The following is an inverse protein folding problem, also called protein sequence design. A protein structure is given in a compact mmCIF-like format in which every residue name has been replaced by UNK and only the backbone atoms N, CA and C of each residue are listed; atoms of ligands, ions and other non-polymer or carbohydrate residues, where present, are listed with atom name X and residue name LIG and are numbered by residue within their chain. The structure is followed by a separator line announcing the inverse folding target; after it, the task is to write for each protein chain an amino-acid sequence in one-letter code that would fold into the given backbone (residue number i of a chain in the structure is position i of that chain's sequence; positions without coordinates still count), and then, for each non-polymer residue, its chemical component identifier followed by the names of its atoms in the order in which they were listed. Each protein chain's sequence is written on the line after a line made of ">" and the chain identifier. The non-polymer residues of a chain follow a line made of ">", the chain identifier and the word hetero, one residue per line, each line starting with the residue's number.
data_IF_265914193423
#
_entry.id   IF_265914193423
#
_cell.length_a   1.000
_cell.length_b   1.000
_cell.length_c   1.000
_cell.angle_alpha   90.00
_cell.angle_beta   90.00
_cell.angle_gamma   90.00
#
_symmetry.space_group_name_H-M   'P 1'
#
loop_
_entity.id
_entity.type
_entity.pdbx_description
1 polymer ?
#
# COMPACT_ATOMS: atom_id res chain seq x y z
N UNK A 1 19.93 16.09 8.39
CA UNK A 1 18.95 16.20 7.55
C UNK A 1 18.84 14.77 7.30
N UNK A 2 18.85 13.88 8.31
CA UNK A 2 18.56 12.42 8.20
C UNK A 2 18.37 11.66 9.29
N UNK A 3 17.63 12.54 10.15
CA UNK A 3 17.63 11.73 11.29
C UNK A 3 16.29 11.98 11.66
N UNK A 4 15.51 13.29 11.05
CA UNK A 4 13.76 13.58 11.03
C UNK A 4 12.75 12.74 10.35
N UNK A 5 13.21 11.60 9.33
CA UNK A 5 12.60 10.78 9.00
C UNK A 5 12.58 9.21 9.08
N UNK A 6 13.43 9.26 10.08
CA UNK A 6 13.01 7.39 10.61
C UNK A 6 12.05 7.95 12.08
N UNK A 7 12.03 8.98 12.89
CA UNK A 7 11.08 9.35 13.72
C UNK A 7 9.49 10.12 13.18
N UNK A 8 9.70 10.03 12.33
CA UNK A 8 8.41 10.44 11.84
C UNK A 8 7.76 8.97 11.48
N UNK A 9 8.26 7.75 10.93
CA UNK A 9 7.76 6.32 10.79
C UNK A 9 7.19 5.63 11.91
N UNK A 10 7.53 6.24 13.70
CA UNK A 10 6.75 5.53 14.49
C UNK A 10 5.73 6.16 15.53
N UNK A 11 6.04 7.73 15.08
CA UNK A 11 5.27 8.63 15.70
C UNK A 11 3.73 8.29 14.69
N UNK A 12 3.71 8.03 14.39
CA UNK A 12 2.62 7.85 13.19
C UNK A 12 1.24 6.82 13.89
N UNK A 13 0.35 8.12 14.56
CA UNK A 13 -0.76 7.31 14.95
C UNK A 13 -1.74 6.48 13.51
N UNK A 14 -1.66 5.38 13.72
CA UNK A 14 -2.21 5.04 12.40
C UNK A 14 -4.00 5.13 12.72
N UNK A 15 -4.71 5.96 12.21
CA UNK A 15 -6.02 5.62 12.16
C UNK A 15 -6.36 4.06 11.91
N UNK A 16 -8.06 3.46 12.68
CA UNK A 16 -8.38 2.35 12.51
C UNK A 16 -8.61 2.23 10.67
N UNK A 17 -8.59 2.67 9.98
CA UNK A 17 -9.22 2.18 8.67
C UNK A 17 -7.80 2.02 7.97
N UNK A 18 -6.63 3.31 8.19
CA UNK A 18 -5.33 2.56 7.84
C UNK A 18 -4.78 1.27 8.10
N UNK A 19 -4.87 1.08 9.37
CA UNK A 19 -4.59 -0.37 10.32
C UNK A 19 -5.60 -1.50 9.26
N UNK A 20 -6.49 -1.28 9.14
CA UNK A 20 -7.34 -2.45 8.52
C UNK A 20 -6.71 -2.70 7.10
N UNK A 21 -6.24 -1.73 6.48
CA UNK A 21 -5.98 -1.88 4.81
C UNK A 21 -4.64 -2.38 5.20
N UNK A 22 -4.14 -2.01 5.83
CA UNK A 22 -2.36 -2.98 6.46
C UNK A 22 -2.92 -4.11 6.51
N UNK A 23 -3.43 -4.41 7.25
CA UNK A 23 -3.67 -5.67 7.85
C UNK A 23 -4.46 -6.39 6.19
N UNK A 24 -4.96 -6.18 5.14
CA UNK A 24 -5.71 -6.93 4.58
C UNK A 24 -4.08 -6.67 3.16
N UNK A 25 -3.61 -5.77 2.83
CA UNK A 25 -2.38 -5.61 2.47
C UNK A 25 -1.29 -7.11 2.98
N UNK A 26 -1.12 -7.07 4.03
CA UNK A 26 -0.24 -8.03 4.51
C UNK A 26 -0.98 -9.49 4.80
N UNK A 27 -2.03 -9.81 4.29
CA UNK A 27 -3.38 -10.94 4.55
C UNK A 27 -2.87 -11.55 2.96
N UNK A 28 -3.15 -10.31 2.25
CA UNK A 28 -2.66 -10.67 0.73
C UNK A 28 -1.58 -11.05 0.07
N UNK A 29 -0.06 -10.93 0.51
CA UNK A 29 1.16 -11.22 0.56
C UNK A 29 1.55 -12.02 1.33
N UNK A 30 0.92 -12.41 2.33
CA UNK A 30 1.23 -13.93 2.85
C UNK A 30 0.35 -14.82 1.68
N UNK A 31 -0.81 -14.82 1.74
CA UNK A 31 -1.12 -15.90 0.50
C UNK A 31 -0.35 -16.01 -0.43
N UNK A 32 0.18 -15.52 -1.13
CA UNK A 32 1.40 -15.97 -1.92
C UNK A 32 2.26 -16.69 -1.60
N UNK A 33 2.71 -16.72 -0.12
CA UNK A 33 3.83 -17.24 0.37
C UNK A 33 3.37 -18.65 1.17
N UNK A 34 1.61 -19.22 1.23
CA UNK A 34 1.05 -19.98 2.58
C UNK A 34 0.78 -21.06 1.69
N UNK A 35 0.57 -21.11 0.33
CA UNK A 35 -0.16 -22.06 -0.50
C UNK A 35 0.87 -22.98 -1.62
N UNK A 36 1.18 -23.98 -1.60
CA UNK A 36 1.75 -24.96 -2.85
C UNK A 36 0.00 -25.05 -3.61
N UNK A 37 -1.20 -24.77 -3.45
CA UNK A 37 -2.14 -24.96 -4.09
C UNK A 37 -2.86 -23.78 -5.05
N UNK A 38 -1.79 -22.39 -4.05
CA UNK A 38 -1.95 -21.33 -5.17
C UNK A 38 -1.14 -21.06 -6.68
N UNK A 39 0.06 -21.72 -6.32
CA UNK A 39 0.92 -22.67 -7.71
C UNK A 39 0.05 -23.08 -8.92
N UNK A 40 -1.10 -22.96 -8.61
CA UNK A 40 -2.33 -23.27 -10.19
C UNK A 40 -2.64 -21.90 -10.52
N UNK A 41 -1.79 -21.98 -11.93
CA UNK A 41 -2.30 -20.21 -12.28
C UNK A 41 -3.77 -19.60 -12.77
N UNK A 42 -4.53 -20.27 -12.42
CA UNK A 42 -5.80 -19.51 -12.56
C UNK A 42 -5.90 -19.23 -10.87
N UNK A 43 -5.39 -19.45 -10.16
CA UNK A 43 -6.16 -18.86 -8.66
C UNK A 43 -4.88 -18.20 -8.41
N UNK A 44 -3.55 -18.36 -8.55
CA UNK A 44 -2.84 -16.50 -9.14
C UNK A 44 -3.36 -15.81 -9.62
N UNK A 45 -3.78 -15.97 -11.04
CA UNK A 45 -4.27 -15.04 -11.74
C UNK A 45 -5.59 -13.92 -10.94
N UNK A 46 -6.65 -14.94 -10.47
CA UNK A 46 -7.78 -14.82 -9.15
C UNK A 46 -7.10 -13.68 -8.77
N UNK A 47 -6.26 -14.03 -7.57
CA UNK A 47 -5.69 -13.04 -6.61
C UNK A 47 -5.27 -11.90 -6.69
N UNK A 48 -4.31 -11.98 -7.76
CA UNK A 48 -3.44 -10.78 -8.69
C UNK A 48 -4.70 -9.89 -9.09
N UNK A 49 -5.98 -9.85 -9.35
CA UNK A 49 -6.59 -9.38 -9.97
C UNK A 49 -7.63 -8.70 -8.62
N UNK A 50 -8.11 -9.42 -7.65
CA UNK A 50 -8.51 -8.86 -6.56
C UNK A 50 -7.65 -7.99 -6.05
N UNK A 51 -6.43 -8.10 -5.44
CA UNK A 51 -5.74 -7.24 -5.11
C UNK A 51 -5.38 -6.24 -6.23
N UNK A 52 -5.23 -6.19 -7.26
CA UNK A 52 -5.50 -4.80 -8.27
C UNK A 52 -6.86 -3.92 -8.35
N UNK A 53 -7.64 -4.56 -8.44
CA UNK A 53 -9.34 -4.10 -8.38
C UNK A 53 -9.01 -3.50 -6.85
N UNK A 54 -8.95 -4.42 -5.83
CA UNK A 54 -8.63 -3.42 -4.27
C UNK A 54 -7.88 -2.31 -4.21
N UNK A 55 -6.48 -2.50 -4.86
CA UNK A 55 -5.28 -1.66 -4.90
C UNK A 55 -5.87 -0.19 -5.47
N UNK A 56 -6.79 0.01 -6.43
CA UNK A 56 -6.98 0.79 -7.58
C UNK A 56 -8.21 1.86 -6.60
N UNK A 57 -9.16 0.97 -6.20
CA UNK A 57 -10.59 1.69 -5.75
C UNK A 57 -9.60 2.42 -3.89
N UNK A 58 -8.88 1.74 -3.63
CA UNK A 58 -8.01 2.53 -2.40
C UNK A 58 -7.25 3.07 -2.46
N UNK A 59 -5.87 3.24 -3.51
CA UNK A 59 -5.02 3.52 -3.24
C UNK A 59 -4.60 4.43 -4.96
N UNK A 60 -6.22 4.31 -5.47
CA UNK A 60 -5.99 5.01 -6.92
C UNK A 60 -5.07 5.18 -7.73
N UNK A 61 -4.31 5.98 -8.18
CA UNK A 61 -3.10 5.81 -8.70
C UNK A 61 -1.88 5.28 -8.49
N UNK A 62 -2.06 5.03 -7.42
CA UNK A 62 -1.07 4.00 -6.28
C UNK A 62 -1.03 2.97 -6.28
N UNK A 63 -2.23 2.70 -6.47
CA UNK A 63 -2.34 1.20 -6.71
C UNK A 63 -1.76 0.17 -8.45
N UNK A 64 -1.65 1.88 -9.39
CA UNK A 64 -1.23 1.02 -10.40
C UNK A 64 0.17 0.29 -10.09
N UNK A 65 1.02 -0.05 -9.05
CA UNK A 65 2.41 -0.42 -8.71
C UNK A 65 1.88 -2.19 -8.34
N UNK A 66 0.32 -2.54 -8.26
CA UNK A 66 -0.17 -3.76 -8.40
C UNK A 66 -0.12 -4.49 -9.79
N UNK A 67 0.02 -3.58 -10.74
CA UNK A 67 -0.02 -4.24 -12.41
C UNK A 67 1.28 -4.80 -12.26
N UNK A 68 2.57 -5.06 -11.58
CA UNK A 68 3.49 -5.58 -11.55
C UNK A 68 2.98 -7.44 -11.12
N UNK A 69 2.36 -7.45 -10.48
CA UNK A 69 1.77 -8.83 -9.62
C UNK A 69 1.40 -9.52 -11.41
N UNK A 70 1.31 -9.08 -12.01
CA UNK A 70 0.97 -9.78 -13.07
C UNK A 70 2.00 -10.31 -13.92
N UNK A 71 3.02 -9.84 -13.71
CA UNK A 71 4.59 -10.45 -14.25
C UNK A 71 4.55 -11.51 -13.32
N UNK A 72 4.66 -12.60 -14.13
CA UNK A 72 5.19 -14.14 -13.57
C UNK A 72 6.23 -14.06 -12.65
N UNK A 73 6.53 -14.23 -11.32
CA UNK A 73 8.06 -14.16 -11.15
C UNK A 73 7.89 -13.32 -9.91
N UNK A 74 7.17 -11.83 -9.97
CA UNK A 74 6.91 -10.80 -9.46
C UNK A 74 6.00 -11.03 -8.32
N UNK A 75 5.31 -12.15 -8.38
CA UNK A 75 4.38 -12.61 -6.60
C UNK A 75 5.59 -12.86 -5.40
N UNK A 76 6.47 -13.12 -5.41
CA UNK A 76 7.47 -12.77 -4.86
C UNK A 76 7.98 -11.86 -3.67
N UNK A 77 7.51 -10.98 -4.12
CA UNK A 77 7.90 -9.63 -3.72
C UNK A 77 6.48 -9.36 -2.90
N UNK A 78 6.72 -8.58 -1.62
CA UNK A 78 5.27 -7.95 -0.98
C UNK A 78 4.32 -7.00 -1.47
N UNK A 79 4.20 -6.62 -2.73
CA UNK A 79 3.35 -5.45 -3.33
C UNK A 79 2.51 -5.09 -3.04
N UNK A 80 1.29 -5.89 -2.53
CA UNK A 80 0.67 -5.32 -1.85
C UNK A 80 0.78 -4.04 -0.59
N UNK A 81 1.92 -4.77 0.26
CA UNK A 81 2.42 -3.64 1.43
C UNK A 81 3.68 -2.73 1.02
N UNK A 82 3.79 -2.67 -0.23
CA UNK A 82 4.60 -1.83 -0.89
C UNK A 82 4.02 -1.20 -1.18
N UNK A 83 3.14 -1.01 -1.96
CA UNK A 83 2.16 -0.01 -2.44
C UNK A 83 1.11 0.40 -1.24
N UNK A 84 0.60 0.00 0.01
CA UNK A 84 0.39 0.60 0.98
C UNK A 84 1.22 1.38 1.97
N UNK A 85 2.46 0.78 1.48
CA UNK A 85 3.70 2.13 2.05
C UNK A 85 3.78 3.06 2.00
N UNK A 86 3.81 2.95 -0.01
CA UNK A 86 3.84 4.45 -0.85
C UNK A 86 2.72 5.14 -0.43
N UNK A 87 1.49 4.35 -0.68
CA UNK A 87 0.54 5.19 -0.14
C UNK A 87 0.46 6.34 1.36
N UNK A 88 0.66 5.86 2.07
CA UNK A 88 0.44 6.05 3.51
C UNK A 88 1.67 7.20 3.75
N UNK A 89 3.26 7.01 2.86
CA UNK A 89 3.49 7.91 2.91
C UNK A 89 3.34 9.36 2.18
N UNK A 90 3.10 8.97 0.94
CA UNK A 90 2.22 10.31 -0.13
C UNK A 90 0.85 10.81 1.11
N UNK A 91 0.38 10.23 1.55
CA UNK A 91 -0.87 11.22 2.21
C UNK A 91 -0.27 11.33 3.23
N UNK A 92 0.25 11.23 4.48
CA UNK A 92 1.10 12.64 4.80
C UNK A 92 1.40 13.27 4.15
N UNK A 93 2.32 13.46 3.26
CA UNK A 93 2.48 14.89 2.54
C UNK A 93 1.57 15.50 1.89
N UNK A 94 0.71 14.90 1.46
CA UNK A 94 -0.57 15.78 0.86
C UNK A 94 -1.22 16.57 2.08
N UNK A 95 -1.56 16.17 3.03
CA UNK A 95 -1.96 16.52 4.01
C UNK A 95 -1.50 17.31 4.63
N UNK A 96 -0.09 17.57 5.04
CA UNK A 96 0.94 18.56 5.72
C UNK A 96 0.94 19.52 4.83
N UNK A 97 0.90 19.51 3.29
CA UNK A 97 0.87 20.79 2.51
C UNK A 97 -0.56 21.29 2.68
N UNK A 98 -1.75 20.80 2.90
CA UNK A 98 -2.62 21.40 2.95
C UNK A 98 -3.08 22.04 4.16
N UNK A 99 -2.38 21.62 5.31
CA UNK A 99 -2.49 22.53 6.07
C UNK A 99 -1.64 23.54 6.27
N UNK A 100 -0.67 23.80 5.60
CA UNK A 100 0.62 25.10 5.31
C UNK A 100 -0.41 25.64 4.89
N UNK A 101 -0.70 25.44 3.10
CA UNK A 101 -1.88 26.77 2.51
C UNK A 101 -2.87 26.67 3.19
N UNK A 102 -3.61 26.11 3.87
CA UNK A 102 -4.13 26.59 5.55
C UNK A 102 -4.08 27.82 5.99
N UNK A 103 -2.51 27.50 6.67
CA UNK A 103 -1.90 28.70 7.56
C UNK A 103 -1.52 29.80 6.85
N UNK A 104 -1.17 29.60 5.81
CA UNK A 104 -0.63 30.79 4.98
C UNK A 104 -1.98 32.13 4.46
N UNK A 105 -3.42 31.33 4.45
CA UNK A 105 -4.36 31.97 4.40
C UNK A 105 -5.03 32.47 5.15
N UNK A 106 -4.63 31.80 6.81
CA UNK A 106 -4.94 32.63 8.02
C UNK A 106 -4.45 34.02 8.06
N UNK A 107 -3.04 34.19 7.50
CA UNK A 107 -1.84 35.12 7.86
C UNK A 107 -1.93 36.60 7.01
#
# INVERSE_FOLDING_TARGET
>A
MKQESINALWSIGLTWDELSTLAVCLALDLMDYLVPFMMTPVYGDLLDLIGMVFAFMYFNSIGTIMILELIPGFDILPLSTITWITWYINTGKVNKKRSREQLENWR
#
